data_IF_519256638765
#
_entry.id   IF_519256638765
#
_cell.length_a   1.000
_cell.length_b   1.000
_cell.length_c   1.000
_cell.angle_alpha   90.00
_cell.angle_beta   90.00
_cell.angle_gamma   90.00
#
_symmetry.space_group_name_H-M   'P 1'
#
loop_
_entity.id
_entity.type
_entity.pdbx_description
1 polymer ?
#
# COMPACT_ATOMS: atom_id res chain seq x y z
N UNK A 1 -6.00 22.58 -15.04
CA UNK A 1 -5.20 22.51 -14.01
C UNK A 1 -4.21 21.22 -14.43
N UNK A 2 -3.22 21.54 -14.36
CA UNK A 2 -2.07 20.29 -15.00
C UNK A 2 -1.81 19.21 -14.34
N UNK A 3 -1.89 17.77 -15.00
CA UNK A 3 -1.45 16.42 -14.56
C UNK A 3 -0.66 16.67 -13.59
N UNK A 4 0.72 17.37 -13.16
CA UNK A 4 1.33 17.58 -12.09
C UNK A 4 0.77 18.40 -10.69
N UNK A 5 -0.35 19.07 -11.12
CA UNK A 5 -0.50 19.45 -9.85
C UNK A 5 -1.71 18.49 -9.54
N UNK A 6 -2.26 18.07 -9.99
CA UNK A 6 -3.34 16.25 -9.53
C UNK A 6 -2.36 14.89 -9.23
N UNK A 7 -1.46 15.19 -9.76
CA UNK A 7 -0.71 14.09 -9.23
C UNK A 7 0.46 14.68 -7.50
N UNK A 8 0.76 15.82 -7.65
CA UNK A 8 1.44 16.57 -6.43
C UNK A 8 0.05 16.45 -5.59
N UNK A 9 -1.33 16.28 -5.51
CA UNK A 9 -2.30 15.96 -4.25
C UNK A 9 -1.81 15.49 -3.96
N UNK A 10 -1.90 13.85 -4.87
CA UNK A 10 -2.06 12.45 -4.87
C UNK A 10 -0.88 12.08 -4.08
N UNK A 11 0.26 12.30 -3.76
CA UNK A 11 1.11 11.52 -2.90
C UNK A 11 1.21 12.51 -2.06
N UNK A 12 1.96 11.35 -0.73
CA UNK A 12 2.24 12.06 0.41
C UNK A 12 3.14 13.11 0.23
N UNK A 13 3.27 13.81 0.77
CA UNK A 13 4.50 15.70 0.89
C UNK A 13 5.73 15.11 1.86
N UNK A 14 5.65 14.07 2.71
CA UNK A 14 7.19 13.44 3.17
C UNK A 14 7.58 12.52 2.30
N UNK A 15 9.12 12.55 2.29
CA UNK A 15 9.81 11.52 1.15
C UNK A 15 10.01 9.73 2.35
N UNK A 16 9.79 9.28 0.97
CA UNK A 16 9.91 7.59 1.69
C UNK A 16 11.13 7.65 2.55
N UNK A 17 11.01 6.73 3.83
CA UNK A 17 11.97 6.92 4.49
C UNK A 17 13.27 5.16 3.81
N UNK A 18 14.51 4.92 4.27
CA UNK A 18 15.17 4.06 3.75
C UNK A 18 14.70 2.61 3.94
N UNK A 19 13.84 2.68 5.41
CA UNK A 19 13.38 1.54 5.80
C UNK A 19 12.24 0.84 4.61
N UNK A 20 10.91 2.01 4.30
CA UNK A 20 10.67 1.53 3.55
C UNK A 20 10.72 1.45 2.20
N UNK A 21 11.77 1.93 1.89
CA UNK A 21 12.28 1.70 0.24
C UNK A 21 13.15 0.12 0.19
N UNK A 22 13.85 -0.27 1.33
CA UNK A 22 14.46 -1.43 1.32
C UNK A 22 13.43 -2.85 1.56
N UNK A 23 12.47 -2.56 2.88
CA UNK A 23 11.36 -3.52 3.23
C UNK A 23 10.48 -3.56 1.85
N UNK A 24 10.04 -2.38 1.14
CA UNK A 24 9.56 -3.17 -0.33
C UNK A 24 9.84 -3.90 -1.25
N UNK A 25 11.43 -2.98 -1.41
CA UNK A 25 12.30 -3.94 -2.05
C UNK A 25 12.67 -5.42 -2.14
N UNK A 26 12.40 -5.13 -0.71
CA UNK A 26 12.47 -7.06 -0.43
C UNK A 26 11.13 -7.73 -0.67
N UNK A 27 10.30 -7.13 -0.52
CA UNK A 27 8.86 -7.35 -0.38
C UNK A 27 8.28 -7.85 -2.05
N UNK A 28 8.78 -6.79 -2.91
CA UNK A 28 8.70 -7.20 -4.06
C UNK A 28 9.90 -8.15 -4.58
N UNK A 29 10.81 -8.41 -4.54
CA UNK A 29 11.48 -9.41 -4.74
C UNK A 29 10.88 -11.07 -4.34
N UNK A 30 10.97 -10.97 -3.19
CA UNK A 30 10.40 -12.49 -2.22
C UNK A 30 8.84 -12.62 -3.42
N UNK A 31 8.26 -11.42 -3.86
CA UNK A 31 6.81 -11.57 -4.47
C UNK A 31 7.30 -11.84 -6.06
N UNK A 32 8.38 -11.39 -6.16
CA UNK A 32 8.52 -11.61 -7.93
C UNK A 32 8.71 -12.99 -7.83
N UNK A 33 9.72 -13.98 -7.18
CA UNK A 33 10.28 -15.12 -7.43
C UNK A 33 8.49 -15.96 -6.77
N UNK A 34 8.15 -15.55 -6.15
CA UNK A 34 6.63 -16.91 -5.62
C UNK A 34 5.59 -16.63 -6.93
N UNK A 35 5.48 -15.49 -7.39
CA UNK A 35 5.02 -15.58 -8.83
C UNK A 35 5.63 -16.26 -9.99
N UNK A 36 6.97 -16.52 -10.06
CA UNK A 36 7.78 -17.26 -11.06
C UNK A 36 7.72 -18.59 -10.32
N UNK A 37 7.54 -18.94 -9.20
CA UNK A 37 7.47 -19.90 -8.96
C UNK A 37 6.22 -20.79 -9.13
N UNK A 38 4.81 -20.03 -9.53
CA UNK A 38 3.75 -20.11 -9.38
C UNK A 38 2.82 -20.81 -10.90
N UNK A 39 2.53 -21.80 -11.24
CA UNK A 39 1.95 -21.91 -12.62
C UNK A 39 0.51 -21.15 -12.74
N UNK A 40 -0.05 -20.52 -11.97
CA UNK A 40 -1.18 -19.85 -12.12
C UNK A 40 -1.84 -19.13 -11.42
N UNK A 41 -1.52 -17.92 -12.01
CA UNK A 41 -1.50 -16.69 -11.32
C UNK A 41 -2.46 -16.11 -11.46
N UNK A 42 -3.77 -15.62 -10.96
CA UNK A 42 -5.04 -14.71 -11.53
C UNK A 42 -4.53 -13.24 -11.79
N UNK A 43 -4.63 -12.91 -13.02
CA UNK A 43 -4.17 -11.39 -13.35
C UNK A 43 -5.15 -10.45 -13.08
N UNK A 44 -6.15 -11.01 -13.34
CA UNK A 44 -7.32 -10.01 -12.44
C UNK A 44 -7.18 -9.86 -11.01
N UNK A 45 -7.71 -10.84 -10.70
CA UNK A 45 -7.08 -10.43 -8.86
C UNK A 45 -6.18 -9.39 -8.84
N UNK A 46 -4.78 -10.12 -8.91
CA UNK A 46 -3.24 -9.16 -9.48
C UNK A 46 -3.36 -7.85 -9.74
N UNK A 47 -4.42 -7.25 -10.88
CA UNK A 47 -4.34 -5.91 -11.45
C UNK A 47 -5.51 -5.38 -10.65
N UNK A 48 -6.83 -6.31 -9.96
CA UNK A 48 -7.73 -5.50 -9.48
C UNK A 48 -7.09 -4.84 -8.10
N UNK A 49 -6.25 -5.50 -7.12
CA UNK A 49 -5.64 -5.05 -6.10
C UNK A 49 -4.40 -4.34 -5.91
N UNK A 50 -3.86 -4.32 -7.27
CA UNK A 50 -2.76 -3.64 -7.45
C UNK A 50 -3.52 -1.61 -7.46
N UNK A 51 -4.83 -2.08 -8.82
CA UNK A 51 -5.81 -0.77 -8.94
C UNK A 51 -6.36 -0.11 -7.67
N UNK A 52 -7.28 -1.11 -7.00
CA UNK A 52 -7.74 -0.57 -5.65
C UNK A 52 -6.56 -0.20 -4.48
N UNK A 53 -5.45 -0.37 -4.61
CA UNK A 53 -4.34 -0.11 -3.63
C UNK A 53 -3.86 1.16 -4.29
N UNK A 54 -3.52 1.62 -5.01
CA UNK A 54 -3.36 2.73 -5.79
C UNK A 54 -4.52 3.80 -5.81
N UNK A 55 -5.51 3.05 -5.85
CA UNK A 55 -6.91 4.09 -5.55
C UNK A 55 -7.11 4.50 -4.12
N UNK A 56 -7.04 3.48 -3.13
CA UNK A 56 -7.12 3.78 -1.80
C UNK A 56 -6.02 5.35 -2.02
N UNK A 57 -4.71 4.70 -1.86
CA UNK A 57 -3.57 5.25 -1.22
C UNK A 57 -3.63 7.13 -2.02
N UNK A 58 -3.81 7.29 -3.26
CA UNK A 58 -4.35 8.64 -3.93
C UNK A 58 -5.77 8.81 -3.85
N UNK A 59 -6.72 8.76 -4.68
CA UNK A 59 -7.76 9.60 -4.81
C UNK A 59 -8.74 9.53 -3.73
N UNK A 60 -8.69 7.99 -3.09
CA UNK A 60 -9.74 7.94 -2.36
C UNK A 60 -9.71 8.75 -0.85
N UNK A 61 -7.57 8.43 -0.33
CA UNK A 61 -7.40 9.08 0.78
C UNK A 61 -7.74 10.27 0.59
N UNK A 62 -7.50 10.96 -0.74
CA UNK A 62 -7.90 12.78 -0.79
C UNK A 62 -9.17 12.72 -1.09
N UNK A 63 -9.69 12.07 -0.75
CA UNK A 63 -11.83 12.26 -1.04
C UNK A 63 -12.06 12.80 0.26
N UNK A 64 -13.53 13.54 0.09
CA UNK A 64 -14.20 13.93 1.35
C UNK A 64 -14.37 12.89 2.92
N UNK A 65 -14.40 11.45 2.24
CA UNK A 65 -14.27 10.53 3.31
C UNK A 65 -12.86 10.03 3.65
N UNK A 66 -12.02 10.15 3.14
CA UNK A 66 -10.50 10.20 3.59
C UNK A 66 -10.07 10.92 4.54
N UNK A 67 -10.81 12.56 4.49
CA UNK A 67 -9.92 13.49 5.06
C UNK A 67 -11.38 13.68 6.45
N UNK A 68 -12.26 13.15 6.54
CA UNK A 68 -13.01 12.73 7.63
C UNK A 68 -12.69 11.09 8.37
N UNK A 69 -11.99 10.47 7.90
CA UNK A 69 -11.63 9.13 8.21
C UNK A 69 -10.25 9.84 9.11
N UNK A 70 -9.29 10.94 8.42
CA UNK A 70 -8.06 11.10 9.09
C UNK A 70 -8.33 12.48 9.99
N UNK A 71 -9.40 13.18 10.01
CA UNK A 71 -10.04 13.98 11.07
C UNK A 71 -10.14 13.57 12.27
N UNK A 72 -11.13 12.00 12.46
CA UNK A 72 -11.39 11.33 13.23
C UNK A 72 -10.80 10.26 13.79
N UNK A 73 -9.45 9.80 13.04
CA UNK A 73 -8.52 8.63 13.19
C UNK A 73 -7.65 9.22 14.34
N UNK A 74 -7.14 10.39 15.08
CA UNK A 74 -6.77 10.39 15.94
C UNK A 74 -7.65 10.54 17.00
N UNK A 75 -8.85 10.66 17.27
CA UNK A 75 -9.75 11.09 18.22
C UNK A 75 -10.25 9.27 18.33
N UNK A 76 -10.28 8.50 17.68
CA UNK A 76 -10.18 7.22 17.79
C UNK A 76 -8.92 6.28 18.33
N UNK A 77 -8.74 6.72 19.71
CA UNK A 77 -7.51 6.75 20.77
C UNK A 77 -7.01 4.35 20.41
N UNK A 78 -6.34 4.03 20.84
CA UNK A 78 -5.57 2.81 20.42
C UNK A 78 -6.34 1.68 20.16
N UNK A 79 -7.40 1.71 21.74
CA UNK A 79 -8.53 1.03 21.70
C UNK A 79 -9.34 0.50 20.18
N UNK A 80 -10.09 1.83 19.64
CA UNK A 80 -10.51 1.57 19.04
C UNK A 80 -9.80 1.45 17.51
N UNK A 81 -8.79 1.56 17.13
CA UNK A 81 -7.96 0.58 16.36
C UNK A 81 -7.54 -0.21 16.33
N UNK A 82 -7.41 -0.76 17.80
CA UNK A 82 -7.11 -2.68 18.09
C UNK A 82 -8.34 -3.37 17.81
N UNK A 83 -9.80 -2.22 18.67
CA UNK A 83 -11.06 -3.37 18.01
C UNK A 83 -11.41 -3.04 16.72
N UNK A 84 -11.00 -2.36 15.67
CA UNK A 84 -10.95 -2.04 14.28
C UNK A 84 -10.38 -3.36 13.42
N UNK A 85 -8.89 -2.95 14.29
CA UNK A 85 -8.05 -4.21 13.40
C UNK A 85 -8.51 -6.02 13.79
N UNK A 86 -9.20 -5.98 14.97
CA UNK A 86 -9.91 -7.86 15.76
C UNK A 86 -11.21 -7.64 14.97
N UNK A 87 -12.10 -6.56 14.60
CA UNK A 87 -13.36 -7.01 13.78
C UNK A 87 -12.34 -7.63 12.74
N UNK A 88 -11.32 -6.92 11.77
CA UNK A 88 -11.62 -7.12 10.36
C UNK A 88 -10.74 -8.80 10.96
N UNK A 89 -9.79 -8.79 11.22
CA UNK A 89 -9.65 -10.06 11.89
C UNK A 89 -10.75 -10.95 11.60
N UNK A 90 -11.42 -11.25 12.68
CA UNK A 90 -12.74 -12.05 12.91
C UNK A 90 -13.47 -12.13 11.39
N UNK A 91 -13.83 -11.33 10.71
CA UNK A 91 -14.23 -11.12 9.50
C UNK A 91 -13.30 -11.95 8.09
N UNK A 92 -11.94 -11.89 8.58
CA UNK A 92 -10.93 -12.79 7.13
C UNK A 92 -11.45 -13.80 8.09
N UNK A 93 -11.42 -14.17 9.09
CA UNK A 93 -11.24 -15.60 9.97
C UNK A 93 -12.63 -16.26 9.62
N UNK A 94 -14.19 -15.64 9.39
CA UNK A 94 -15.00 -16.18 8.76
C UNK A 94 -15.20 -16.69 7.67
N UNK A 95 -14.40 -15.27 6.71
CA UNK A 95 -14.63 -15.66 5.15
C UNK A 95 -13.83 -16.93 4.82
N UNK A 96 -12.66 -16.82 5.41
CA UNK A 96 -11.62 -18.21 5.36
C UNK A 96 -12.49 -19.59 5.47
N UNK A 97 -12.88 -19.58 6.52
CA UNK A 97 -14.09 -20.73 6.79
C UNK A 97 -15.55 -21.74 6.38
N UNK A 98 -15.78 -20.09 5.74
CA UNK A 98 -16.99 -20.67 5.06
C UNK A 98 -16.66 -20.16 2.91
N UNK A 99 -15.69 -19.73 2.48
CA UNK A 99 -15.39 -20.03 1.60
C UNK A 99 -14.37 -20.03 1.04
N UNK A 100 -14.18 -21.52 0.46
CA UNK A 100 -12.57 -21.81 -0.48
C UNK A 100 -12.11 -21.29 -1.23
N UNK A 101 -11.33 -20.11 -0.92
CA UNK A 101 -10.84 -18.78 -2.00
C UNK A 101 -9.31 -19.73 -2.29
N UNK A 102 -9.42 -19.84 -3.48
CA UNK A 102 -8.06 -20.39 -4.33
C UNK A 102 -6.68 -19.99 -3.60
N UNK A 103 -5.72 -20.29 -3.59
CA UNK A 103 -4.56 -19.96 -2.85
C UNK A 103 -4.11 -19.29 -4.31
N UNK A 104 -4.08 -19.26 -5.07
CA UNK A 104 -3.34 -18.28 -6.62
C UNK A 104 -4.22 -17.17 -6.39
N UNK A 105 -5.58 -16.89 -5.97
CA UNK A 105 -6.04 -15.78 -5.87
C UNK A 105 -5.37 -15.08 -4.75
N UNK A 106 -5.41 -15.64 -3.43
CA UNK A 106 -4.84 -14.53 -2.39
C UNK A 106 -3.24 -14.29 -2.84
N UNK A 107 -2.69 -14.93 -3.25
CA UNK A 107 -1.10 -14.86 -3.57
C UNK A 107 -1.28 -13.30 -4.93
N UNK A 108 -2.08 -14.25 -5.63
CA UNK A 108 -2.37 -12.59 -6.82
C UNK A 108 -2.55 -11.33 -5.60
N UNK A 109 -3.83 -11.18 -4.94
CA UNK A 109 -4.19 -10.31 -4.65
C UNK A 109 -2.90 -9.84 -3.57
N UNK A 110 -2.62 -10.27 -2.83
CA UNK A 110 -1.16 -9.99 -1.90
C UNK A 110 -0.02 -9.22 -2.60
N UNK A 111 -0.01 -10.06 -4.08
CA UNK A 111 0.98 -9.31 -4.81
C UNK A 111 0.79 -7.90 -5.26
N UNK A 112 -0.11 -7.70 -6.06
CA UNK A 112 -0.92 -6.66 -6.42
C UNK A 112 -0.91 -5.87 -5.63
N UNK A 113 -1.24 -5.74 -4.39
CA UNK A 113 -1.08 -5.07 -3.11
C UNK A 113 0.47 -4.79 -2.90
N UNK A 114 1.41 -5.45 -3.07
CA UNK A 114 3.21 -5.14 -2.95
C UNK A 114 3.53 -4.40 -4.36
N UNK A 115 3.11 -4.65 -5.20
CA UNK A 115 3.39 -3.88 -6.13
C UNK A 115 2.71 -2.61 -6.41
N UNK A 116 1.50 -2.24 -6.07
CA UNK A 116 1.03 -1.21 -5.79
C UNK A 116 1.96 -0.59 -4.36
N UNK A 117 2.31 -0.81 -3.84
CA UNK A 117 3.17 -0.28 -2.69
C UNK A 117 4.41 0.34 -3.28
N UNK A 118 4.95 -0.55 -4.27
CA UNK A 118 6.35 -0.60 -4.87
C UNK A 118 6.24 1.07 -5.83
N UNK A 119 5.18 0.98 -6.60
CA UNK A 119 5.00 1.95 -7.39
C UNK A 119 5.09 2.90 -6.95
N UNK A 120 4.06 3.69 -5.35
CA UNK A 120 3.85 4.16 -4.58
C UNK A 120 5.59 4.94 -4.24
N UNK A 121 5.85 3.94 -3.52
CA UNK A 121 6.93 4.55 -3.16
C UNK A 121 7.73 4.92 -3.91
N UNK A 122 8.27 4.60 -5.31
CA UNK A 122 9.58 4.90 -6.48
C UNK A 122 8.39 6.27 -6.60
N UNK A 123 7.72 6.19 -6.60
CA UNK A 123 6.77 7.34 -7.44
C UNK A 123 7.17 8.78 -6.70
N UNK A 124 6.62 8.72 -5.18
CA UNK A 124 7.27 9.05 -3.85
C UNK A 124 8.92 9.95 -3.72
N UNK A 125 9.71 8.63 -4.27
CA UNK A 125 10.94 8.67 -4.42
C UNK A 125 11.33 9.86 -5.22
N UNK A 126 10.87 9.46 -6.58
CA UNK A 126 10.97 9.91 -8.12
C UNK A 126 10.79 11.81 -7.94
N UNK A 127 9.08 11.73 -7.28
CA UNK A 127 8.73 13.66 -7.12
C UNK A 127 9.59 13.99 -5.93
N UNK A 128 9.97 13.62 -5.00
CA UNK A 128 10.31 14.53 -3.60
C UNK A 128 12.02 14.62 -4.09
N UNK A 129 12.68 13.87 -4.61
CA UNK A 129 14.02 13.83 -5.61
C UNK A 129 14.67 13.71 -3.91
N UNK A 130 14.38 12.95 -3.19
CA UNK A 130 14.72 12.87 -1.69
C UNK A 130 14.23 11.33 -1.22
N UNK A 131 15.52 10.74 -0.42
CA UNK A 131 14.98 9.88 0.41
C UNK A 131 15.37 10.52 1.99
N UNK A 132 14.45 10.55 2.85
CA UNK A 132 14.48 10.34 4.33
C UNK A 132 15.82 9.57 4.99
N UNK A 133 16.90 10.25 5.56
CA UNK A 133 17.81 10.08 5.91
C UNK A 133 19.31 9.83 4.34
N UNK A 134 19.05 10.98 3.69
CA UNK A 134 20.26 11.13 2.89
C UNK A 134 20.85 12.70 3.45
N UNK A 135 19.95 13.04 4.25
CA UNK A 135 20.39 14.58 4.06
C UNK A 135 21.19 14.88 4.99
N UNK A 136 21.65 13.65 6.59
CA UNK A 136 22.66 14.27 7.38
C UNK A 136 24.30 14.27 7.04
N UNK A 137 24.60 14.00 5.78
CA UNK A 137 25.98 13.93 5.54
C UNK A 137 26.07 15.60 4.29
N UNK A 138 26.08 16.83 5.23
CA UNK A 138 26.95 17.86 4.47
C UNK A 138 28.78 17.23 5.24
N UNK A 139 29.48 17.23 4.55
CA UNK A 139 30.68 17.74 5.16
C UNK A 139 31.14 18.80 5.28
N UNK A 140 31.54 19.91 6.06
CA UNK A 140 31.78 20.66 5.78
C UNK A 140 33.15 21.01 5.60
#
# INVERSE_FOLDING_TARGET
MSLRSIVAGWLPEAPPTWDQVIVTALASVSTALTIYESDAVSWVALGGAFAVTVAVAGPVAQSSVGRRLRQRAPRLGRRAVAAGIALFAVGVWVTVRTITVPASVLTALGTGIVFGVAVLVVFQAAYTGTISGWSERRPK
#
